data_IF_271994679592
#
_entry.id   IF_271994679592
#
_cell.length_a   1.000
_cell.length_b   1.000
_cell.length_c   1.000
_cell.angle_alpha   90.00
_cell.angle_beta   90.00
_cell.angle_gamma   90.00
#
_symmetry.space_group_name_H-M   'P 1'
#
loop_
_entity.id
_entity.type
_entity.pdbx_description
1 polymer ?
#
# COMPACT_ATOMS: atom_id res chain seq x y z
N UNK A 1 -8.30 7.39 9.39
CA UNK A 1 -7.24 8.39 8.74
C UNK A 1 -7.27 8.34 6.84
N UNK A 2 -7.99 7.09 6.79
CA UNK A 2 -8.24 6.99 4.85
C UNK A 2 -9.65 8.18 4.92
N UNK A 3 -10.66 7.79 5.53
CA UNK A 3 -11.64 8.50 5.23
C UNK A 3 -11.21 10.42 4.86
N UNK A 4 -10.13 10.89 5.51
CA UNK A 4 -9.95 12.26 4.88
C UNK A 4 -9.00 12.00 3.76
N UNK A 5 -7.90 11.18 3.53
CA UNK A 5 -7.79 11.18 2.53
C UNK A 5 -8.55 10.83 0.93
N UNK A 6 -9.28 9.92 0.96
CA UNK A 6 -10.49 9.51 0.34
C UNK A 6 -11.47 10.75 -0.06
N UNK A 7 -11.76 11.36 1.08
CA UNK A 7 -12.77 12.65 0.39
C UNK A 7 -12.29 13.64 -0.04
N UNK A 8 -10.77 13.65 -0.01
CA UNK A 8 -9.60 15.06 -0.24
C UNK A 8 -9.81 14.65 -2.01
N UNK A 9 -9.74 13.21 -2.38
CA UNK A 9 -9.73 12.79 -3.66
C UNK A 9 -10.90 13.14 -4.09
N UNK A 10 -12.09 13.59 -3.55
CA UNK A 10 -13.31 13.74 -4.16
C UNK A 10 -14.55 12.43 -3.48
N UNK A 11 -14.25 11.67 -3.01
CA UNK A 11 -14.93 10.69 -2.31
C UNK A 11 -15.79 11.58 -1.34
N UNK A 12 -16.69 12.41 -1.31
CA UNK A 12 -17.51 12.82 0.15
C UNK A 12 -18.98 12.07 0.10
N UNK A 13 -19.78 12.08 -0.47
CA UNK A 13 -21.16 11.94 -0.91
C UNK A 13 -21.21 10.16 -0.10
N UNK A 14 -20.08 9.41 -0.16
CA UNK A 14 -20.29 8.16 0.42
C UNK A 14 -19.97 8.00 1.69
N UNK A 15 -19.62 9.45 2.61
CA UNK A 15 -19.45 9.36 4.07
C UNK A 15 -20.84 9.97 4.54
N UNK A 16 -21.29 10.45 3.65
CA UNK A 16 -22.78 11.44 4.30
C UNK A 16 -24.22 10.51 4.35
N UNK A 17 -24.44 10.29 5.44
CA UNK A 17 -25.53 9.48 5.82
C UNK A 17 -26.58 9.58 5.17
N UNK A 18 -26.88 11.15 4.79
CA UNK A 18 -27.87 11.91 3.91
C UNK A 18 -27.99 11.79 2.43
N UNK A 19 -26.59 11.65 1.56
CA UNK A 19 -26.34 11.59 0.42
C UNK A 19 -25.85 10.26 -0.31
N UNK A 20 -24.65 9.98 0.43
CA UNK A 20 -24.54 7.83 0.19
C UNK A 20 -25.67 7.50 0.00
N UNK A 21 -25.34 6.78 -1.65
CA UNK A 21 -26.01 6.04 -2.13
C UNK A 21 -25.77 4.61 -2.97
N UNK A 22 -25.96 3.58 -1.59
CA UNK A 22 -25.44 2.28 -1.65
C UNK A 22 -26.61 1.07 -2.19
N UNK A 23 -27.88 1.89 -2.78
CA UNK A 23 -28.66 0.94 -3.13
C UNK A 23 -28.68 -0.49 -3.95
N UNK A 24 -27.10 -0.34 -4.70
CA UNK A 24 -26.79 -1.20 -5.11
C UNK A 24 -26.23 -3.04 -4.57
N UNK A 25 -26.08 -2.23 -3.18
CA UNK A 25 -25.32 -3.25 -2.56
C UNK A 25 -26.51 -3.59 -1.27
N UNK A 26 -26.86 -2.92 -0.90
CA UNK A 26 -28.62 -2.98 -0.50
C UNK A 26 -29.82 -4.24 -1.24
N UNK A 27 -29.72 -5.29 -0.56
CA UNK A 27 -30.64 -6.16 -1.53
C UNK A 27 -32.14 -5.46 -1.06
N UNK A 28 -33.03 -6.23 -1.83
CA UNK A 28 -34.65 -5.70 -1.43
C UNK A 28 -34.94 -6.32 0.00
N UNK A 29 -34.15 -6.04 0.84
CA UNK A 29 -34.72 -6.00 2.16
C UNK A 29 -35.27 -4.27 2.26
N UNK A 30 -36.45 -4.19 2.12
CA UNK A 30 -36.81 -2.87 2.62
C UNK A 30 -36.72 -2.64 4.32
N UNK A 31 -36.69 -1.77 4.82
CA UNK A 31 -36.54 -1.64 6.42
C UNK A 31 -35.25 -1.59 7.11
N UNK A 32 -34.43 -1.06 6.26
CA UNK A 32 -32.76 -1.35 7.24
C UNK A 32 -32.30 -0.11 6.80
N UNK A 33 -32.67 1.36 6.59
CA UNK A 33 -32.59 2.92 7.17
C UNK A 33 -31.54 3.22 5.63
N UNK A 34 -30.66 4.07 5.74
CA UNK A 34 -30.22 4.53 4.43
C UNK A 34 -28.43 4.21 4.83
N UNK A 35 -27.70 3.53 3.91
CA UNK A 35 -25.90 2.79 4.19
C UNK A 35 -25.48 4.12 3.56
N UNK A 36 -24.36 3.66 4.12
CA UNK A 36 -23.23 4.68 4.11
C UNK A 36 -21.74 4.50 4.91
N UNK A 37 -20.66 4.76 4.31
CA UNK A 37 -19.37 4.99 4.79
C UNK A 37 -19.15 4.51 6.02
N UNK A 38 -18.97 3.87 6.95
CA UNK A 38 -18.83 4.54 8.31
C UNK A 38 -17.11 4.85 8.58
N UNK A 39 -16.05 3.70 7.84
CA UNK A 39 -14.70 3.83 7.57
C UNK A 39 -14.27 2.88 6.97
N UNK A 40 -12.99 3.13 6.34
CA UNK A 40 -11.64 1.99 6.14
C UNK A 40 -10.57 1.94 6.39
N UNK A 41 -10.32 0.40 6.33
CA UNK A 41 -9.35 0.49 6.53
C UNK A 41 -8.53 -0.32 6.00
N UNK A 42 -7.26 -0.02 5.51
CA UNK A 42 -6.38 -0.45 4.68
C UNK A 42 -4.97 -1.29 5.40
N UNK A 43 -4.50 -2.41 5.75
CA UNK A 43 -3.73 -3.28 6.07
C UNK A 43 -2.52 -4.19 5.30
N UNK A 44 -1.48 -3.81 5.34
CA UNK A 44 -0.47 -4.53 4.48
C UNK A 44 0.52 -5.03 5.27
N UNK A 45 1.14 -5.67 4.62
CA UNK A 45 2.58 -6.56 5.06
C UNK A 45 3.43 -6.90 4.32
N UNK A 46 4.88 -6.34 4.12
CA UNK A 46 6.03 -6.57 3.20
C UNK A 46 7.14 -7.00 3.71
N UNK A 47 7.36 -8.56 3.63
CA UNK A 47 8.61 -8.91 4.33
C UNK A 47 9.73 -9.44 3.12
N UNK A 48 10.97 -8.89 3.51
CA UNK A 48 11.85 -9.31 2.52
C UNK A 48 12.68 -10.27 3.29
N UNK A 49 13.34 -11.47 2.12
CA UNK A 49 14.05 -12.79 2.25
C UNK A 49 14.36 -12.92 1.76
N UNK A 50 16.08 -13.55 2.09
CA UNK A 50 17.35 -13.74 1.28
C UNK A 50 16.80 -14.76 0.10
N UNK A 51 15.65 -15.43 0.06
CA UNK A 51 15.04 -16.75 -0.79
C UNK A 51 14.32 -15.89 -1.86
N UNK A 52 14.57 -16.34 -2.79
CA UNK A 52 14.50 -15.95 -4.17
C UNK A 52 14.25 -17.12 -5.11
N UNK A 53 13.65 -17.31 -6.23
CA UNK A 53 13.07 -18.42 -6.95
C UNK A 53 14.49 -18.09 -8.16
N UNK A 54 15.40 -18.99 -8.58
CA UNK A 54 15.77 -18.74 -9.37
C UNK A 54 17.15 -19.49 -9.29
N UNK A 55 17.92 -19.87 -10.00
CA UNK A 55 19.35 -20.13 -9.59
C UNK A 55 20.31 -19.19 -10.32
N UNK A 56 21.81 -18.46 -9.51
CA UNK A 56 22.32 -17.47 -9.21
C UNK A 56 22.83 -17.80 -10.85
N UNK A 57 22.67 -16.53 -11.88
CA UNK A 57 23.26 -16.78 -12.96
C UNK A 57 24.36 -16.46 -12.65
N UNK A 58 25.70 -16.85 -13.04
CA UNK A 58 27.13 -16.59 -13.17
C UNK A 58 27.39 -15.40 -14.32
N UNK A 59 27.03 -14.82 -14.20
CA UNK A 59 27.14 -13.40 -14.94
C UNK A 59 28.44 -13.08 -14.51
N UNK A 60 28.80 -12.72 -15.66
CA UNK A 60 30.41 -11.78 -15.57
C UNK A 60 29.92 -10.32 -15.02
N UNK A 61 29.92 -10.03 -14.01
CA UNK A 61 29.94 -8.39 -13.03
C UNK A 61 31.06 -8.05 -13.45
N UNK A 62 30.49 -6.78 -14.51
CA UNK A 62 32.20 -6.19 -14.51
C UNK A 62 32.19 -4.93 -13.12
N UNK A 63 32.60 -3.16 -13.47
CA UNK A 63 32.51 -2.75 -12.26
C UNK A 63 31.26 -2.87 -12.00
N UNK A 64 30.62 -3.00 -10.40
CA UNK A 64 29.02 -2.93 -9.75
C UNK A 64 29.28 -1.51 -9.51
N UNK A 65 27.47 -1.17 -9.71
CA UNK A 65 27.44 0.04 -9.59
C UNK A 65 26.82 -0.07 -7.58
N UNK A 66 27.05 0.55 -6.85
CA UNK A 66 26.42 0.37 -5.63
C UNK A 66 24.88 0.70 -5.27
N UNK A 67 24.24 -0.38 -4.94
CA UNK A 67 22.95 0.07 -4.74
C UNK A 67 22.85 -0.17 -2.78
N UNK A 68 22.67 0.98 -2.33
CA UNK A 68 23.05 1.15 -0.67
C UNK A 68 21.59 1.58 0.11
N UNK A 69 20.39 0.70 0.50
CA UNK A 69 19.54 1.00 0.84
C UNK A 69 19.45 1.58 2.38
N UNK A 70 20.50 2.25 2.99
CA UNK A 70 20.27 2.84 4.45
C UNK A 70 19.60 3.93 4.68
N UNK A 71 18.89 4.67 4.10
CA UNK A 71 18.22 5.72 4.16
C UNK A 71 16.60 5.45 3.55
N UNK A 72 15.75 6.33 3.72
CA UNK A 72 14.46 6.37 3.31
C UNK A 72 14.01 6.18 1.57
N UNK A 73 13.50 4.85 1.47
CA UNK A 73 13.15 4.52 -0.24
C UNK A 73 11.89 4.08 0.02
N UNK A 74 11.80 4.02 -1.82
CA UNK A 74 10.36 3.75 -2.04
C UNK A 74 10.32 2.26 -2.91
N UNK A 75 9.19 1.22 -2.27
CA UNK A 75 9.15 0.34 -2.69
C UNK A 75 7.76 0.10 -3.72
N UNK A 76 7.88 -0.26 -5.30
CA UNK A 76 7.01 -0.53 -5.83
C UNK A 76 7.19 -2.07 -6.05
N UNK A 77 5.70 -2.63 -6.06
CA UNK A 77 5.60 -3.97 -6.53
C UNK A 77 4.77 -3.88 -8.12
N UNK A 78 5.04 -4.50 -8.97
CA UNK A 78 4.74 -4.24 -10.53
C UNK A 78 4.65 -5.38 -11.12
N UNK A 79 3.79 -5.80 -11.75
CA UNK A 79 3.18 -7.39 -12.79
C UNK A 79 3.73 -6.65 -13.87
N UNK A 80 4.84 -7.50 -14.88
CA UNK A 80 5.61 -6.95 -15.77
C UNK A 80 4.79 -7.14 -16.91
N UNK A 81 3.58 -7.99 -16.82
CA UNK A 81 3.28 -8.06 -18.27
C UNK A 81 2.02 -7.22 -18.75
N UNK A 82 1.03 -7.13 -17.94
CA UNK A 82 -0.21 -6.16 -17.44
C UNK A 82 0.38 -4.72 -17.20
N UNK A 83 1.24 -4.65 -16.36
CA UNK A 83 1.74 -3.22 -15.98
C UNK A 83 1.30 -2.95 -14.62
N UNK A 84 0.35 -3.39 -14.36
CA UNK A 84 -0.71 -3.46 -13.07
C UNK A 84 0.65 -2.81 -11.74
N UNK A 85 0.56 -2.24 -10.81
CA UNK A 85 0.73 -2.16 -9.70
C UNK A 85 -0.08 -2.56 -8.56
N UNK A 86 1.09 -3.69 -8.09
CA UNK A 86 0.62 -4.08 -6.59
C UNK A 86 0.35 -3.99 -5.70
N UNK A 87 1.80 -3.42 -5.41
CA UNK A 87 2.55 -2.78 -4.53
C UNK A 87 2.93 -1.43 -4.11
N UNK A 88 2.80 -0.37 -3.31
CA UNK A 88 3.49 0.70 -3.64
C UNK A 88 3.50 1.03 -2.00
N UNK A 89 4.81 1.66 -1.76
CA UNK A 89 4.94 2.21 -0.44
C UNK A 89 6.16 2.85 0.10
N UNK A 90 6.45 3.52 1.01
CA UNK A 90 7.56 3.95 1.69
C UNK A 90 8.15 3.42 3.03
N UNK A 91 9.79 2.81 2.62
CA UNK A 91 10.05 2.97 4.08
C UNK A 91 10.95 3.88 4.45
N UNK A 92 10.76 4.73 5.07
CA UNK A 92 10.64 5.94 6.02
C UNK A 92 11.82 5.51 7.03
N UNK A 93 11.12 4.41 7.94
CA UNK A 93 11.69 3.64 9.53
C UNK A 93 10.99 2.23 9.19
N UNK A 94 12.29 1.59 10.15
CA UNK A 94 12.13 0.22 9.94
C UNK A 94 11.98 0.12 11.74
N UNK A 95 11.43 -1.23 11.84
CA UNK A 95 11.74 -1.25 13.50
C UNK A 95 13.00 -1.58 13.84
N UNK A 96 13.33 -0.73 15.04
CA UNK A 96 14.83 -1.26 15.91
C UNK A 96 15.03 -0.46 16.46
N UNK A 97 15.78 -0.49 17.83
CA UNK A 97 16.06 1.22 18.40
C UNK A 97 16.61 1.81 17.38
N UNK A 98 17.05 2.86 17.79
CA UNK A 98 17.72 3.95 17.20
C UNK A 98 19.16 3.85 17.86
N UNK A 99 20.05 3.74 16.72
CA UNK A 99 21.35 3.28 17.23
C UNK A 99 21.82 4.84 17.11
N UNK A 100 22.69 4.76 18.63
CA UNK A 100 23.05 6.50 18.88
C UNK A 100 24.30 6.24 17.70
N UNK A 101 24.83 7.35 16.73
CA UNK A 101 25.75 7.21 16.08
C UNK A 101 26.80 8.42 16.80
N UNK A 102 27.63 7.83 17.04
CA UNK A 102 29.24 8.02 18.00
C UNK A 102 30.22 8.36 17.40
N UNK A 103 30.46 9.10 16.10
CA UNK A 103 31.12 9.54 15.11
C UNK A 103 30.88 10.88 14.58
#
# INVERSE_FOLDING_TARGET
MEEKHLSTLGLTDAWDEKKADFSGVMGKVAGQGKLHLAGVLHWATLELTPWGGGEPDEEKVGKTKLFYADHSFIVLVKDNVSGALLLLGALDQTEGAALHDEL
#
